data_IF_191545092216
#
_entry.id   IF_191545092216
#
_cell.length_a   1.000
_cell.length_b   1.000
_cell.length_c   1.000
_cell.angle_alpha   90.00
_cell.angle_beta   90.00
_cell.angle_gamma   90.00
#
_symmetry.space_group_name_H-M   'P 1'
#
loop_
_entity.id
_entity.type
_entity.pdbx_description
1 polymer ?
#
# COMPACT_ATOMS: atom_id res chain seq x y z
N UNK A 1 -36.96 -6.98 3.57
CA UNK A 1 -36.18 -5.91 4.15
C UNK A 1 -36.17 -6.54 5.73
N UNK A 2 -34.47 -6.40 6.02
CA UNK A 2 -34.10 -6.88 7.56
C UNK A 2 -32.91 -6.43 7.84
N UNK A 3 -33.57 -5.36 9.48
CA UNK A 3 -32.65 -4.81 10.31
C UNK A 3 -32.20 -5.04 11.49
N UNK A 4 -30.83 -5.41 11.77
CA UNK A 4 -30.54 -5.60 12.84
C UNK A 4 -30.23 -4.53 13.55
N UNK A 5 -31.19 -4.53 14.95
CA UNK A 5 -30.74 -3.38 15.81
C UNK A 5 -29.26 -3.96 16.61
N UNK A 6 -28.32 -3.03 17.00
CA UNK A 6 -27.22 -3.36 17.79
C UNK A 6 -26.80 -2.03 18.65
N UNK A 7 -26.19 -2.21 19.96
CA UNK A 7 -25.83 -0.87 20.40
C UNK A 7 -24.05 -0.69 20.28
N UNK A 8 -23.66 -1.72 19.15
CA UNK A 8 -22.17 -1.17 19.08
C UNK A 8 -22.12 -2.19 17.73
N UNK A 9 -21.18 -1.71 16.66
CA UNK A 9 -20.58 -2.52 15.55
C UNK A 9 -19.14 -2.89 15.75
N UNK A 10 -19.04 -4.54 15.63
CA UNK A 10 -18.06 -5.02 16.04
C UNK A 10 -18.05 -6.48 15.02
N UNK A 11 -17.36 -7.00 14.73
CA UNK A 11 -17.10 -7.98 13.40
C UNK A 11 -17.96 -9.23 13.79
N UNK A 12 -18.47 -9.34 14.88
CA UNK A 12 -19.64 -10.53 15.02
C UNK A 12 -20.51 -10.15 14.42
N UNK A 13 -21.32 -8.99 14.77
CA UNK A 13 -22.15 -7.88 14.22
C UNK A 13 -22.67 -8.01 12.70
N UNK A 14 -21.23 -7.83 12.21
CA UNK A 14 -21.41 -7.99 10.82
C UNK A 14 -21.16 -9.16 10.14
N UNK A 15 -21.09 -10.15 11.09
CA UNK A 15 -20.83 -11.59 10.55
C UNK A 15 -22.53 -11.87 10.73
N UNK A 16 -23.20 -11.75 11.74
CA UNK A 16 -24.83 -11.86 11.54
C UNK A 16 -25.26 -11.12 10.65
N UNK A 17 -25.40 -9.96 10.17
CA UNK A 17 -25.91 -9.13 9.28
C UNK A 17 -25.68 -9.77 7.76
N UNK A 18 -24.13 -10.09 7.42
CA UNK A 18 -23.98 -10.73 6.63
C UNK A 18 -24.70 -12.87 6.33
N UNK A 19 -24.52 -13.15 7.61
CA UNK A 19 -26.09 -14.32 7.25
C UNK A 19 -27.43 -14.11 7.01
N UNK A 20 -27.96 -12.71 7.29
CA UNK A 20 -28.80 -12.28 6.72
C UNK A 20 -29.09 -12.23 5.44
N UNK A 21 -28.10 -12.07 4.71
CA UNK A 21 -28.13 -11.94 3.19
C UNK A 21 -28.65 -13.18 2.57
N UNK A 22 -28.86 -14.35 3.43
CA UNK A 22 -29.06 -15.47 2.45
C UNK A 22 -30.71 -15.63 2.74
N UNK A 23 -31.00 -14.57 3.41
CA UNK A 23 -32.88 -14.35 3.74
C UNK A 23 -33.45 -13.44 2.52
N UNK A 24 -32.46 -12.00 2.72
CA UNK A 24 -32.83 -11.12 2.35
C UNK A 24 -31.84 -10.45 1.51
N UNK A 25 -31.90 -9.41 0.30
CA UNK A 25 -30.89 -8.49 -0.26
C UNK A 25 -30.92 -7.20 0.55
N UNK A 26 -31.87 -6.83 1.55
CA UNK A 26 -31.98 -5.10 2.02
C UNK A 26 -32.07 -5.86 3.26
N UNK A 27 -30.41 -5.83 3.73
CA UNK A 27 -29.93 -6.11 5.33
C UNK A 27 -29.63 -4.30 5.65
N UNK A 28 -30.00 -4.24 6.57
CA UNK A 28 -29.40 -3.04 7.48
C UNK A 28 -29.07 -3.23 8.66
N UNK A 29 -28.26 -2.70 9.45
CA UNK A 29 -27.26 -2.80 10.73
C UNK A 29 -27.80 -1.04 11.29
N UNK A 30 -28.60 -1.10 11.78
CA UNK A 30 -29.12 0.04 12.69
C UNK A 30 -28.57 0.16 14.17
N UNK A 31 -27.80 0.99 14.49
CA UNK A 31 -27.39 1.50 15.95
C UNK A 31 -27.62 2.76 16.27
N UNK A 32 -27.71 3.27 17.85
CA UNK A 32 -27.82 4.51 18.32
C UNK A 32 -26.35 5.61 18.34
N UNK A 33 -27.33 6.65 17.66
CA UNK A 33 -26.68 7.99 17.49
C UNK A 33 -25.44 7.66 18.30
N UNK A 34 -24.28 8.45 17.95
CA UNK A 34 -23.25 9.11 18.98
C UNK A 34 -22.21 7.73 18.94
N UNK A 35 -22.33 6.88 18.92
CA UNK A 35 -21.65 5.64 19.64
C UNK A 35 -19.85 5.48 18.88
N UNK A 36 -18.78 5.22 19.61
CA UNK A 36 -17.56 5.87 19.32
C UNK A 36 -16.81 5.06 18.66
N UNK A 37 -17.09 4.28 17.72
CA UNK A 37 -16.69 3.06 16.95
C UNK A 37 -17.35 4.09 15.54
N UNK A 38 -18.38 4.49 15.55
CA UNK A 38 -18.74 4.95 14.31
C UNK A 38 -17.98 6.12 14.17
N UNK A 39 -17.96 7.60 15.42
CA UNK A 39 -17.17 8.69 15.75
C UNK A 39 -15.77 8.64 14.76
N UNK A 40 -14.91 7.23 15.55
CA UNK A 40 -13.48 7.07 15.31
C UNK A 40 -13.34 6.47 13.58
N UNK A 41 -14.32 6.18 12.92
CA UNK A 41 -13.82 5.14 11.65
C UNK A 41 -15.02 4.67 10.49
N UNK A 42 -15.90 5.88 10.85
CA UNK A 42 -16.79 6.13 9.72
C UNK A 42 -16.60 5.87 8.60
N UNK A 43 -15.86 6.37 7.99
CA UNK A 43 -15.36 5.83 6.40
C UNK A 43 -14.97 4.48 6.55
N UNK A 44 -14.06 4.00 7.11
CA UNK A 44 -13.48 2.00 7.15
C UNK A 44 -15.20 1.48 6.87
N UNK A 45 -16.08 1.60 7.92
CA UNK A 45 -17.07 1.13 8.48
C UNK A 45 -17.95 1.00 7.18
N UNK A 46 -18.50 2.26 6.50
CA UNK A 46 -18.99 2.31 5.90
C UNK A 46 -18.64 1.94 4.79
N UNK A 47 -17.07 1.57 4.33
CA UNK A 47 -16.92 1.25 3.31
C UNK A 47 -16.87 -0.31 3.16
N UNK A 48 -16.94 -0.89 4.32
CA UNK A 48 -16.46 -2.66 4.38
C UNK A 48 -18.00 -2.94 4.47
N UNK A 49 -19.13 -2.15 4.86
CA UNK A 49 -20.73 -2.31 4.51
C UNK A 49 -20.97 -2.25 3.37
N UNK A 50 -20.45 -1.21 2.90
CA UNK A 50 -20.79 -1.23 1.17
C UNK A 50 -20.17 -1.99 0.43
N UNK A 51 -18.98 -2.81 1.14
CA UNK A 51 -18.30 -4.09 0.16
C UNK A 51 -18.92 -5.51 0.38
N UNK A 52 -19.69 -5.91 1.42
CA UNK A 52 -20.64 -6.72 1.88
C UNK A 52 -22.01 -6.42 1.59
N UNK A 53 -22.63 -5.24 0.39
CA UNK A 53 -24.11 -5.27 0.41
C UNK A 53 -25.07 -4.70 1.75
N UNK A 54 -24.17 -4.46 2.48
CA UNK A 54 -24.84 -4.12 3.64
C UNK A 54 -25.39 -2.62 4.11
N UNK A 55 -26.55 -2.01 4.51
CA UNK A 55 -26.85 -0.71 4.95
C UNK A 55 -26.70 -0.74 6.17
N UNK A 56 -26.38 0.70 6.35
CA UNK A 56 -26.00 1.22 8.02
C UNK A 56 -26.74 2.27 8.33
N UNK A 57 -27.85 2.08 9.34
CA UNK A 57 -28.72 3.21 9.37
C UNK A 57 -28.16 3.59 11.48
N UNK A 58 -27.95 4.91 11.71
CA UNK A 58 -28.44 5.49 12.79
C UNK A 58 -29.62 6.32 13.49
N UNK A 59 -29.71 5.71 14.40
CA UNK A 59 -30.61 6.09 15.14
C UNK A 59 -30.83 6.57 16.62
N UNK A 60 -31.58 8.09 16.11
CA UNK A 60 -31.69 8.79 17.71
C UNK A 60 -33.23 8.32 18.09
N UNK A 61 -32.80 7.49 19.44
CA UNK A 61 -34.44 7.38 20.42
C UNK A 61 -34.23 8.66 21.15
N UNK A 62 -33.91 9.67 21.41
CA UNK A 62 -34.24 10.93 22.15
C UNK A 62 -34.92 12.29 21.37
N UNK A 63 -34.89 11.90 20.11
CA UNK A 63 -35.30 12.88 19.40
C UNK A 63 -37.24 12.56 19.31
N UNK A 64 -37.71 13.61 19.62
CA UNK A 64 -39.27 13.51 20.12
C UNK A 64 -39.83 12.91 19.17
N UNK A 65 -39.56 12.62 18.08
CA UNK A 65 -40.23 12.17 16.85
C UNK A 65 -39.69 10.95 16.59
N UNK A 66 -38.29 10.53 17.46
CA UNK A 66 -37.54 9.29 16.70
C UNK A 66 -36.74 9.66 15.56
N UNK A 67 -35.43 10.01 15.03
CA UNK A 67 -34.94 10.28 13.66
C UNK A 67 -33.81 9.00 13.75
N UNK A 68 -34.27 9.06 12.07
CA UNK A 68 -32.83 8.20 11.41
C UNK A 68 -32.36 8.39 10.22
N UNK A 69 -31.15 8.46 10.36
CA UNK A 69 -29.84 8.48 9.33
C UNK A 69 -29.74 7.58 8.69
N UNK A 70 -29.98 7.33 7.63
CA UNK A 70 -28.96 6.13 6.89
C UNK A 70 -27.83 6.67 6.20
N UNK A 71 -26.82 6.03 6.61
CA UNK A 71 -25.34 6.00 6.34
C UNK A 71 -24.84 5.39 4.54
N UNK A 72 -25.37 4.28 4.72
CA UNK A 72 -25.36 3.72 3.23
C UNK A 72 -26.74 2.99 3.03
N UNK A 73 -27.17 3.07 2.43
CA UNK A 73 -28.05 1.72 1.40
C UNK A 73 -27.07 0.57 1.09
N UNK A 74 -28.10 -0.81 1.38
CA UNK A 74 -27.34 -2.20 0.95
C UNK A 74 -27.41 -2.15 -0.45
N UNK A 75 -26.45 -2.86 -1.34
CA UNK A 75 -26.66 -2.90 -2.64
C UNK A 75 -25.45 -3.29 -3.16
N UNK A 76 -25.23 -3.48 -4.46
CA UNK A 76 -23.81 -4.13 -5.34
C UNK A 76 -22.31 -3.15 -4.80
N UNK A 77 -21.49 -4.00 -4.51
CA UNK A 77 -20.13 -3.18 -4.82
C UNK A 77 -19.72 -3.56 -6.07
N UNK A 78 -19.61 -2.08 -6.13
CA UNK A 78 -18.62 -1.76 -7.01
C UNK A 78 -17.09 -1.18 -6.87
N UNK A 79 -16.38 -2.03 -6.67
CA UNK A 79 -15.21 -0.70 -6.33
C UNK A 79 -14.47 -0.25 -7.19
N UNK A 80 -14.10 0.93 -7.04
CA UNK A 80 -13.76 2.15 -7.44
C UNK A 80 -11.99 1.71 -7.80
N UNK A 81 -11.79 1.32 -8.75
CA UNK A 81 -10.20 0.85 -9.48
C UNK A 81 -9.13 1.65 -9.26
N UNK A 82 -8.41 1.81 -8.61
CA UNK A 82 -7.08 2.92 -9.00
C UNK A 82 -6.44 2.64 -9.56
N UNK A 83 -6.56 3.35 -10.86
CA UNK A 83 -6.16 2.42 -11.99
C UNK A 83 -4.42 3.03 -12.31
N UNK A 84 -4.33 3.88 -11.28
CA UNK A 84 -2.58 4.59 -11.24
C UNK A 84 -2.17 3.63 -9.93
N UNK A 85 -2.45 2.73 -9.21
CA UNK A 85 -2.03 1.95 -8.47
C UNK A 85 -1.64 0.32 -9.18
N UNK A 86 -2.50 0.30 -9.91
CA UNK A 86 -2.78 -1.35 -10.80
C UNK A 86 -1.44 -1.11 -11.66
N UNK A 87 -1.23 -0.17 -12.85
CA UNK A 87 -0.20 0.23 -13.10
C UNK A 87 1.12 0.09 -12.69
N UNK A 88 1.33 0.46 -11.27
CA UNK A 88 2.50 0.34 -10.40
C UNK A 88 2.84 -0.99 -10.06
N UNK A 89 1.71 -1.71 -9.92
CA UNK A 89 2.03 -3.36 -9.42
C UNK A 89 1.92 -4.04 -10.84
N UNK A 90 1.27 -3.41 -11.92
CA UNK A 90 2.04 -4.17 -13.37
C UNK A 90 3.27 -4.09 -13.99
N UNK A 91 3.76 -2.52 -13.80
CA UNK A 91 4.80 -2.12 -13.81
C UNK A 91 6.34 -3.12 -13.01
N UNK A 92 5.34 -3.03 -11.81
CA UNK A 92 6.90 -4.02 -10.83
C UNK A 92 6.86 -5.51 -11.32
N UNK A 93 5.41 -6.42 -11.56
CA UNK A 93 5.72 -6.93 -12.43
C UNK A 93 6.58 -7.77 -13.38
N UNK A 94 6.41 -6.78 -14.52
CA UNK A 94 7.21 -6.55 -15.87
C UNK A 94 8.56 -6.01 -15.90
N UNK A 95 9.09 -5.51 -14.66
CA UNK A 95 10.60 -5.31 -14.64
C UNK A 95 11.07 -6.77 -13.96
N UNK A 96 10.53 -7.05 -13.09
CA UNK A 96 11.60 -8.73 -12.26
C UNK A 96 11.39 -9.74 -13.90
N UNK A 97 12.83 -9.49 -14.19
CA UNK A 97 13.70 -10.55 -14.85
C UNK A 97 14.06 -11.60 -13.47
N UNK A 98 13.42 -12.87 -13.55
CA UNK A 98 14.33 -13.66 -12.36
C UNK A 98 13.35 -13.43 -10.69
N UNK A 99 12.78 -13.79 -10.19
CA UNK A 99 11.95 -14.07 -8.84
C UNK A 99 12.86 -14.70 -8.17
N UNK A 100 14.02 -14.54 -7.55
CA UNK A 100 14.52 -15.19 -6.22
C UNK A 100 14.40 -15.34 -5.13
N UNK A 101 13.19 -14.61 -4.89
CA UNK A 101 12.84 -15.08 -3.13
C UNK A 101 11.41 -15.70 -2.91
N UNK A 102 12.11 -17.14 -2.59
CA UNK A 102 11.12 -17.92 -2.21
C UNK A 102 9.97 -17.42 -0.77
N UNK A 103 9.07 -17.68 -0.78
CA UNK A 103 8.04 -16.60 0.03
C UNK A 103 8.66 -17.12 1.38
N UNK A 104 8.46 -15.86 2.21
CA UNK A 104 8.65 -16.25 3.70
C UNK A 104 10.60 -15.33 4.16
N UNK A 105 10.85 -14.56 3.50
CA UNK A 105 12.06 -14.18 4.09
C UNK A 105 11.60 -12.89 5.46
N UNK A 106 12.73 -13.36 6.61
CA UNK A 106 12.32 -12.40 7.61
C UNK A 106 12.91 -11.24 7.87
N UNK A 107 11.80 -10.49 8.35
CA UNK A 107 11.42 -8.72 8.32
C UNK A 107 12.89 -8.45 8.62
N UNK A 108 14.25 -8.74 9.38
CA UNK A 108 15.23 -8.12 9.70
C UNK A 108 16.26 -8.19 8.27
N UNK A 109 16.26 -8.42 7.17
CA UNK A 109 17.34 -8.69 6.00
C UNK A 109 16.70 -7.52 4.57
N UNK A 110 15.79 -7.28 5.10
CA UNK A 110 15.11 -6.45 3.71
C UNK A 110 14.80 -7.08 2.52
N UNK A 111 13.87 -7.30 2.37
CA UNK A 111 13.33 -7.49 0.45
C UNK A 111 13.63 -6.69 -0.55
N UNK A 112 14.60 -7.63 -1.56
CA UNK A 112 14.84 -7.00 -2.68
C UNK A 112 13.85 -6.48 -3.73
N UNK A 113 14.06 -5.50 -3.87
CA UNK A 113 12.72 -4.58 -4.67
C UNK A 113 13.55 -4.48 -5.88
N UNK A 114 12.81 -4.45 -6.85
CA UNK A 114 13.22 -3.85 -8.70
C UNK A 114 13.96 -2.33 -8.02
N UNK A 115 13.03 -1.76 -7.48
CA UNK A 115 13.77 0.07 -6.67
C UNK A 115 15.54 -0.46 -6.16
N UNK A 116 15.48 -1.54 -5.58
CA UNK A 116 17.02 -1.69 -4.51
C UNK A 116 17.41 -2.34 -5.94
N UNK A 117 16.97 -2.92 -6.77
CA UNK A 117 17.93 -3.53 -7.68
C UNK A 117 18.54 -2.14 -8.80
N UNK A 118 17.83 -1.25 -9.14
CA UNK A 118 18.23 -0.36 -9.98
C UNK A 118 19.57 0.61 -9.11
N UNK A 119 19.23 1.03 -7.48
CA UNK A 119 20.17 1.35 -6.77
C UNK A 119 21.11 0.61 -6.35
N UNK A 120 21.06 -0.64 -6.87
CA UNK A 120 22.59 -1.63 -6.35
C UNK A 120 23.33 -1.21 -7.32
N UNK A 121 22.46 -1.25 -8.70
CA UNK A 121 23.50 -0.87 -10.12
C UNK A 121 23.86 0.18 -10.20
N UNK A 122 23.31 1.28 -9.80
CA UNK A 122 24.00 2.27 -9.74
C UNK A 122 25.24 2.66 -8.76
N UNK A 123 24.82 2.08 -7.74
CA UNK A 123 25.64 2.11 -6.66
C UNK A 123 27.46 1.52 -7.85
N UNK A 124 26.81 -0.09 -7.54
CA UNK A 124 28.14 -0.81 -8.76
C UNK A 124 28.52 0.43 -9.51
N UNK A 125 28.10 1.35 -10.84
CA UNK A 125 28.82 1.80 -12.03
C UNK A 125 29.24 2.83 -11.10
N UNK A 126 28.72 3.83 -10.30
CA UNK A 126 29.59 5.20 -9.37
C UNK A 126 31.13 3.94 -8.53
N UNK A 127 30.84 2.91 -7.95
CA UNK A 127 32.11 2.45 -7.82
C UNK A 127 33.03 1.95 -8.38
N UNK A 128 32.95 2.01 -9.60
CA UNK A 128 33.70 0.85 -10.84
C UNK A 128 34.07 2.31 -11.39
N UNK A 129 33.23 3.67 -11.72
CA UNK A 129 33.75 4.81 -12.67
C UNK A 129 34.09 6.19 -12.28
N UNK A 130 34.05 6.26 -10.27
CA UNK A 130 34.06 7.06 -9.81
C UNK A 130 32.74 8.21 -9.74
N UNK A 131 33.19 9.57 -9.48
CA UNK A 131 31.93 10.26 -9.36
C UNK A 131 31.20 11.22 -10.88
N UNK A 132 30.15 10.44 -11.14
CA UNK A 132 29.75 10.84 -12.87
C UNK A 132 28.65 11.49 -12.36
N UNK A 133 28.49 12.83 -13.89
CA UNK A 133 26.90 12.67 -14.07
C UNK A 133 25.83 11.59 -13.97
N UNK A 134 24.54 12.06 -13.21
CA UNK A 134 23.59 11.38 -13.42
C UNK A 134 22.87 11.28 -14.83
N UNK A 135 23.54 11.96 -15.68
CA UNK A 135 23.19 11.74 -17.17
C UNK A 135 24.04 10.65 -17.63
N UNK A 136 25.41 10.83 -17.26
CA UNK A 136 25.96 9.76 -17.80
C UNK A 136 25.50 8.07 -17.49
N UNK A 137 25.30 8.32 -16.14
CA UNK A 137 24.61 6.84 -16.08
C UNK A 137 23.77 6.32 -16.32
N UNK A 138 22.84 7.21 -16.87
CA UNK A 138 21.57 6.86 -16.73
C UNK A 138 21.75 6.63 -18.29
N UNK A 139 22.38 7.33 -19.02
CA UNK A 139 22.46 6.30 -20.27
C UNK A 139 23.52 4.97 -20.56
N UNK A 140 24.55 5.43 -19.86
CA UNK A 140 25.72 3.88 -19.34
C UNK A 140 24.41 2.66 -19.19
N UNK A 141 23.58 2.82 -18.12
CA UNK A 141 22.66 1.93 -17.63
C UNK A 141 21.55 1.95 -18.33
N UNK A 142 21.29 2.01 -19.30
CA UNK A 142 19.81 2.50 -19.92
C UNK A 142 18.75 2.41 -18.80
N UNK A 143 18.99 3.07 -17.94
CA UNK A 143 18.07 3.28 -17.23
C UNK A 143 17.36 4.74 -16.40
N UNK A 144 15.89 5.14 -17.19
CA UNK A 144 15.35 6.18 -17.20
C UNK A 144 15.14 7.13 -15.78
N UNK A 145 15.30 6.27 -14.83
CA UNK A 145 14.92 6.65 -13.23
C UNK A 145 16.07 6.90 -13.25
N UNK A 146 17.84 6.54 -13.62
CA UNK A 146 18.48 6.81 -12.57
C UNK A 146 18.75 8.55 -12.28
N UNK A 147 18.44 9.24 -12.56
CA UNK A 147 18.20 10.83 -12.15
C UNK A 147 17.13 10.61 -11.13
N UNK A 148 15.60 10.39 -11.16
CA UNK A 148 15.22 10.47 -9.55
C UNK A 148 15.72 9.04 -8.43
N UNK A 149 16.36 8.49 -8.78
CA UNK A 149 17.09 7.52 -7.88
C UNK A 149 18.26 7.98 -7.39
N UNK A 150 18.98 8.83 -7.84
CA UNK A 150 20.07 9.77 -6.85
C UNK A 150 19.68 10.89 -6.53
N UNK A 151 18.28 11.33 -7.36
CA UNK A 151 18.07 12.89 -6.40
C UNK A 151 17.40 12.63 -5.07
N UNK A 152 15.98 11.60 -4.99
CA UNK A 152 15.59 10.94 -4.11
C UNK A 152 16.75 10.50 -2.69
N UNK A 153 17.90 9.76 -3.37
CA UNK A 153 18.47 9.23 -2.56
C UNK A 153 17.83 8.80 -1.29
N UNK A 154 17.03 7.25 -1.15
CA UNK A 154 15.92 7.03 -0.14
C UNK A 154 17.16 5.85 0.84
N UNK A 155 18.18 5.23 0.11
CA UNK A 155 19.07 4.91 0.95
C UNK A 155 19.85 5.42 1.71
N UNK A 156 20.11 7.01 1.22
CA UNK A 156 21.82 7.41 1.66
C UNK A 156 22.73 7.15 0.89
N UNK A 157 22.65 6.58 -0.33
CA UNK A 157 23.99 6.25 -0.70
C UNK A 157 24.72 6.54 -1.99
N UNK A 158 24.36 7.77 -1.90
CA UNK A 158 24.85 9.01 -2.80
C UNK A 158 25.17 10.71 -2.14
N UNK A 159 25.99 10.73 -3.01
CA UNK A 159 26.72 12.28 -2.20
C UNK A 159 26.37 12.97 -3.67
N UNK A 160 25.88 14.45 -3.28
CA UNK A 160 25.71 15.22 -4.50
C UNK A 160 26.63 16.25 -4.64
N UNK A 161 27.35 15.84 -5.63
CA UNK A 161 29.16 16.97 -5.56
C UNK A 161 28.66 18.32 -6.27
N UNK A 162 27.88 18.54 -7.29
CA UNK A 162 27.24 19.65 -7.94
C UNK A 162 27.11 19.68 -9.13
N UNK A 163 26.29 20.59 -10.13
CA UNK A 163 26.49 20.51 -11.55
C UNK A 163 26.09 18.71 -12.06
N UNK A 164 25.09 18.44 -11.31
CA UNK A 164 24.63 16.69 -11.24
C UNK A 164 25.09 16.11 -11.54
N UNK A 165 26.61 15.85 -10.77
CA UNK A 165 27.78 14.83 -10.15
C UNK A 165 27.62 14.34 -9.05
N UNK A 166 27.34 12.90 -8.93
CA UNK A 166 27.18 12.37 -8.01
C UNK A 166 28.34 11.61 -7.42
N UNK A 167 28.69 11.47 -6.14
CA UNK A 167 29.03 9.63 -5.84
C UNK A 167 28.77 8.82 -4.86
N UNK A 168 29.46 7.84 -4.73
CA UNK A 168 29.04 6.77 -3.91
C UNK A 168 29.48 7.16 -2.40
N UNK A 169 28.29 7.12 -1.36
CA UNK A 169 28.83 7.76 -0.15
C UNK A 169 29.64 6.65 0.69
N UNK A 170 30.36 7.05 1.75
CA UNK A 170 30.68 6.41 2.94
C UNK A 170 29.73 4.72 3.30
N UNK A 171 28.42 5.29 3.49
CA UNK A 171 27.61 4.94 3.88
C UNK A 171 27.06 3.83 2.30
N UNK A 172 27.07 4.35 1.46
CA UNK A 172 27.04 3.25 0.16
C UNK A 172 27.95 2.37 -0.14
N UNK A 173 29.26 2.58 0.20
CA UNK A 173 30.42 1.77 -0.11
C UNK A 173 29.97 0.55 0.90
N UNK A 174 29.62 0.75 2.20
CA UNK A 174 29.43 -0.23 3.33
C UNK A 174 28.19 -1.08 2.74
N UNK A 175 27.48 -0.63 3.04
CA UNK A 175 25.87 -1.31 2.73
C UNK A 175 25.39 -2.07 0.71
N UNK A 176 26.19 -1.61 0.16
CA UNK A 176 25.93 -2.03 -1.47
C UNK A 176 26.38 -3.01 -1.18
N UNK A 177 28.08 -2.83 -0.55
CA UNK A 177 28.78 -4.46 -0.72
C UNK A 177 27.92 -5.25 -0.08
N UNK A 178 27.08 -5.09 1.12
CA UNK A 178 26.58 -6.10 1.99
C UNK A 178 25.11 -6.96 0.84
N UNK A 179 24.90 -6.04 -0.01
CA UNK A 179 23.78 -6.91 -0.60
C UNK A 179 23.75 -7.48 -1.80
N UNK A 180 25.51 -7.16 -2.62
CA UNK A 180 25.97 -8.57 -3.39
C UNK A 180 26.43 -9.55 -2.87
N UNK A 181 26.79 -10.00 -1.80
CA UNK A 181 27.23 -11.22 -1.10
C UNK A 181 26.13 -11.84 -1.04
N UNK A 182 24.95 -11.53 -0.80
CA UNK A 182 23.60 -11.91 -0.44
C UNK A 182 23.08 -12.77 -1.74
N UNK A 183 23.55 -12.04 -2.97
CA UNK A 183 23.01 -12.81 -4.28
C UNK A 183 23.92 -13.79 -4.75
N UNK A 184 24.87 -14.52 -4.20
CA UNK A 184 25.81 -15.31 -5.08
C UNK A 184 25.61 -16.57 -3.69
N UNK A 185 24.54 -16.74 -2.88
CA UNK A 185 24.84 -17.47 -2.13
C UNK A 185 22.65 -18.10 -2.09
N UNK A 186 22.51 -17.85 -3.24
CA UNK A 186 21.13 -18.13 -4.18
C UNK A 186 21.42 -19.98 -5.00
N UNK A 187 22.20 -19.23 -5.58
CA UNK A 187 22.79 -20.77 -6.39
C UNK A 187 23.21 -21.89 -5.83
#
# INVERSE_FOLDING_TARGET
MVVELKLSINMTVVLQAVDRLQISDTVYIGVPKGIAVLKKQRKQIIKLLRMLGLGLMVIDPAAALGSVDVLCDPGEYKPRQAKQRRHRLLGEFMHRVGDPNAGGSTMRRGIMTAYRQKALAIAAYLQKHGDTKAAVIAQSLAEPKTRTILYDNVYGWFDRLGKGVYALSPRGETEYSKWLTHDQTAD
#
